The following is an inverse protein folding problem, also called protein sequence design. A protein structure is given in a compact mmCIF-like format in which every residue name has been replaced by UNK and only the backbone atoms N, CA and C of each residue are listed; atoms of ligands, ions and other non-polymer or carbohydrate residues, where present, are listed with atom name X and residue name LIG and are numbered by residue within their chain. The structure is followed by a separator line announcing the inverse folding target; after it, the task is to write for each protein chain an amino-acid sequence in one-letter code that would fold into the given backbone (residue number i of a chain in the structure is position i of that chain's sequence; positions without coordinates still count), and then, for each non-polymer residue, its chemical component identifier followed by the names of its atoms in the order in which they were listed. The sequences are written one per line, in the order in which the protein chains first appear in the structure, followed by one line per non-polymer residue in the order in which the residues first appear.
data_IF_168186023339
#
_entry.id   IF_168186023339
#
_cell.length_a   1.000
_cell.length_b   1.000
_cell.length_c   1.000
_cell.angle_alpha   90.00
_cell.angle_beta   90.00
_cell.angle_gamma   90.00
#
_symmetry.space_group_name_H-M   'P 1'
#
loop_
_entity.id
_entity.type
_entity.pdbx_description
1 polymer ?
#
# COMPACT_ATOMS: atom_id res chain seq x y z
N UNK A 1 -0.70 6.59 -17.07
CA UNK A 1 1.23 6.58 -16.60
C UNK A 1 1.06 6.96 -15.12
N UNK A 2 1.15 7.86 -14.53
CA UNK A 2 1.14 8.76 -13.14
C UNK A 2 0.54 7.45 -12.30
N UNK A 3 -0.38 6.66 -12.70
CA UNK A 3 -1.11 5.74 -11.68
C UNK A 3 0.01 4.34 -11.51
N UNK A 4 1.37 4.18 -12.10
CA UNK A 4 2.05 3.17 -10.97
C UNK A 4 2.84 3.87 -10.39
N UNK A 5 3.72 5.05 -10.03
CA UNK A 5 4.41 5.32 -9.07
C UNK A 5 3.22 5.93 -7.98
N UNK A 6 2.39 6.38 -8.06
CA UNK A 6 1.13 6.54 -7.09
C UNK A 6 1.27 5.51 -6.25
N UNK A 7 0.60 4.25 -7.02
CA UNK A 7 0.31 3.16 -6.32
C UNK A 7 1.63 2.60 -5.61
N UNK A 8 2.70 2.41 -6.65
CA UNK A 8 3.68 1.88 -5.66
C UNK A 8 4.22 2.51 -4.37
N UNK A 9 4.38 4.27 -4.39
CA UNK A 9 4.00 4.64 -3.59
C UNK A 9 3.30 4.56 -2.13
N UNK A 10 1.96 4.28 -2.37
CA UNK A 10 1.31 4.07 -1.67
C UNK A 10 1.66 2.54 -0.81
N UNK A 11 2.23 1.90 -1.30
CA UNK A 11 2.90 0.67 -1.12
C UNK A 11 3.75 0.22 -0.59
N UNK A 12 4.77 1.27 -0.48
CA UNK A 12 5.67 1.45 -0.08
C UNK A 12 5.77 2.02 1.67
N UNK A 13 4.59 2.98 1.49
CA UNK A 13 4.35 3.91 3.06
C UNK A 13 3.20 2.65 3.67
N UNK A 14 2.63 1.79 3.10
CA UNK A 14 2.05 0.23 3.97
C UNK A 14 3.09 -0.39 4.16
N UNK A 15 4.41 -0.60 3.73
CA UNK A 15 5.21 -1.15 3.66
C UNK A 15 6.22 -1.09 4.96
N UNK A 16 5.68 0.70 5.09
CA UNK A 16 6.63 1.30 6.03
C UNK A 16 5.94 1.24 7.71
N UNK A 17 4.81 1.65 7.43
CA UNK A 17 3.50 1.14 8.42
C UNK A 17 3.22 -0.09 9.31
N UNK A 18 3.18 -0.54 8.41
CA UNK A 18 3.28 -2.61 9.04
C UNK A 18 4.54 -2.84 9.54
N UNK A 19 6.07 -2.04 9.35
CA UNK A 19 7.07 -2.08 10.31
C UNK A 19 6.96 -1.79 11.86
N UNK A 20 6.10 0.10 11.77
CA UNK A 20 5.55 0.46 12.54
C UNK A 20 5.08 -0.37 13.60
N UNK A 21 3.64 -1.18 13.04
CA UNK A 21 2.84 -1.71 13.80
C UNK A 21 3.42 -3.10 14.49
N UNK A 22 4.83 -3.45 13.53
CA UNK A 22 5.34 -4.85 14.53
C UNK A 22 5.91 -4.04 15.91
N UNK A 23 6.96 -2.59 15.13
CA UNK A 23 7.70 -2.47 16.42
C UNK A 23 6.81 -2.34 17.71
N UNK A 24 5.61 -1.76 17.86
CA UNK A 24 4.43 -1.79 18.85
C UNK A 24 4.42 -3.05 19.96
N UNK A 25 4.73 -3.88 18.92
CA UNK A 25 4.65 -5.59 19.74
C UNK A 25 5.86 -5.87 20.25
N UNK A 26 7.24 -5.27 20.08
CA UNK A 26 8.72 -5.76 20.78
C UNK A 26 8.57 -5.78 21.75
N UNK A 27 7.20 -6.50 22.81
CA UNK A 27 7.78 -7.35 23.75
C UNK A 27 8.38 -8.38 23.92
N UNK A 28 8.26 -9.03 22.77
CA UNK A 28 8.74 -10.48 22.33
C UNK A 28 9.94 -10.86 21.64
N UNK A 29 10.49 -9.92 22.05
CA UNK A 29 12.12 -10.36 21.02
C UNK A 29 12.12 -10.77 19.92
N UNK A 30 11.40 -10.59 18.50
CA UNK A 30 11.57 -10.86 17.94
C UNK A 30 12.41 -10.27 16.27
N UNK A 31 12.73 -11.06 15.12
CA UNK A 31 13.86 -10.48 14.43
C UNK A 31 13.38 -9.55 13.86
N UNK A 32 13.84 -8.87 12.83
CA UNK A 32 13.08 -7.30 12.25
C UNK A 32 12.31 -8.15 11.16
N UNK A 33 10.95 -7.46 11.31
CA UNK A 33 10.25 -7.61 10.30
C UNK A 33 10.95 -8.01 8.09
N UNK A 34 10.41 -9.01 7.69
CA UNK A 34 11.57 -8.95 6.24
C UNK A 34 10.79 -7.28 5.43
N UNK A 35 11.90 -6.54 5.56
CA UNK A 35 11.58 -5.44 4.58
C UNK A 35 10.66 -5.75 2.99
N UNK A 36 9.59 -4.52 2.78
CA UNK A 36 9.35 -4.47 1.28
C UNK A 36 8.54 -5.85 0.83
N UNK A 37 7.83 -6.38 2.17
CA UNK A 37 7.05 -7.85 1.73
C UNK A 37 5.86 -7.20 0.63
N UNK A 38 4.81 -5.98 0.92
CA UNK A 38 4.14 -5.75 0.11
C UNK A 38 4.27 -5.43 -1.11
N UNK A 39 5.74 -4.45 -1.16
CA UNK A 39 6.41 -3.79 -2.61
C UNK A 39 6.32 -5.54 -3.27
N UNK A 40 7.08 -6.84 -3.11
CA UNK A 40 7.52 -7.32 -4.05
C UNK A 40 5.58 -8.34 -4.11
N UNK A 41 4.93 -8.19 -3.62
CA UNK A 41 3.46 -8.42 -4.05
C UNK A 41 3.07 -7.73 -4.97
N UNK A 42 3.61 -6.73 -5.11
CA UNK A 42 3.20 -5.87 -5.97
C UNK A 42 4.07 -4.97 -7.56
N UNK A 43 5.09 -6.63 -7.61
CA UNK A 43 5.60 -6.99 -8.84
C UNK A 43 4.83 -7.05 -10.17
N UNK A 44 3.21 -7.97 -9.64
CA UNK A 44 3.03 -7.99 -11.14
C UNK A 44 2.08 -7.25 -11.48
N UNK A 45 1.44 -5.93 -10.77
CA UNK A 45 1.07 -5.23 -10.77
C UNK A 45 1.68 -4.05 -11.63
N UNK A 46 3.41 -3.73 -11.14
CA UNK A 46 4.14 -2.79 -11.85
C UNK A 46 4.51 -3.56 -13.77
N UNK A 47 4.99 -4.73 -13.60
CA UNK A 47 5.02 -5.35 -14.57
C UNK A 47 3.58 -5.18 -15.55
N UNK A 48 2.70 -5.33 -15.07
CA UNK A 48 1.46 -5.22 -16.13
C UNK A 48 1.14 -3.52 -16.69
N UNK A 49 2.35 -2.88 -16.93
CA UNK A 49 2.78 -1.81 -17.39
C UNK A 49 3.23 -2.42 -19.19
N UNK A 50 3.38 -3.24 -19.65
CA UNK A 50 4.09 -3.78 -20.31
C UNK A 50 2.85 -3.93 -21.73
N UNK A 51 1.57 -3.73 -21.12
CA UNK A 51 -0.12 -4.22 -20.92
C UNK A 51 -0.43 -2.74 -21.58
N UNK A 52 -0.08 -1.56 -21.68
CA UNK A 52 -0.68 -0.62 -22.23
C UNK A 52 -0.14 -0.36 -23.72
N UNK A 53 0.77 -1.62 -24.14
CA UNK A 53 -0.02 -1.58 -26.17
C UNK A 53 -0.70 -2.46 -26.17
N UNK A 54 -1.62 -2.61 -25.61
CA UNK A 54 -3.22 -3.13 -26.25
C UNK A 54 -3.95 -2.45 -26.26
N UNK A 55 -4.83 -2.37 -27.24
CA UNK A 55 -5.81 -1.39 -27.40
C UNK A 55 -6.64 -1.66 -25.77
N UNK A 56 -7.58 -0.25 -25.89
CA UNK A 56 -8.76 -0.83 -24.87
C UNK A 56 -9.59 -1.58 -25.81
N UNK A 57 -10.41 -2.61 -24.46
CA UNK A 57 -10.20 -2.34 -23.24
C UNK A 57 -9.72 -3.59 -22.59
N UNK A 58 -8.41 -4.19 -23.55
CA UNK A 58 -7.78 -5.43 -22.96
C UNK A 58 -7.13 -4.87 -22.18
N UNK A 59 -6.52 -3.78 -22.45
CA UNK A 59 -4.78 -2.92 -21.49
C UNK A 59 -5.66 -2.51 -19.86
N UNK A 60 -6.89 -2.04 -19.99
CA UNK A 60 -7.42 -2.12 -18.61
C UNK A 60 -8.03 -3.38 -17.83
N UNK A 61 -8.20 -4.38 -18.39
CA UNK A 61 -8.34 -5.57 -17.96
C UNK A 61 -7.29 -6.24 -17.57
N UNK A 62 -6.29 -6.58 -18.12
CA UNK A 62 -4.83 -7.26 -17.83
C UNK A 62 -4.56 -6.35 -16.66
N UNK A 63 -4.74 -5.10 -16.67
CA UNK A 63 -4.19 -4.03 -15.40
C UNK A 63 -4.85 -4.30 -14.82
N UNK A 64 -5.97 -4.30 -14.55
CA UNK A 64 -7.00 -4.38 -13.14
C UNK A 64 -6.74 -6.12 -12.74
N UNK A 65 -6.51 -6.76 -13.77
CA UNK A 65 -6.16 -8.38 -13.04
C UNK A 65 -5.02 -8.71 -12.11
N UNK A 66 -3.95 -7.86 -13.08
CA UNK A 66 -2.71 -8.09 -12.54
C UNK A 66 -2.57 -7.19 -10.75
N UNK A 67 -3.51 -6.03 -10.59
CA UNK A 67 -3.43 -5.05 -9.25
C UNK A 67 -4.46 -6.19 -8.31
N UNK A 68 -5.36 -6.92 -8.66
CA UNK A 68 -6.39 -7.45 -8.05
C UNK A 68 -5.32 -8.85 -7.61
N UNK A 69 -4.42 -9.57 -8.31
CA UNK A 69 -3.76 -10.38 -8.14
C UNK A 69 -2.51 -9.85 -7.10
N UNK A 70 -1.87 -8.38 -7.11
CA UNK A 70 -1.15 -7.99 -5.96
C UNK A 70 -1.25 -8.38 -5.32
N UNK A 71 -2.95 -7.62 -4.91
CA UNK A 71 -3.75 -7.58 -3.58
C UNK A 71 -3.56 -9.26 -2.91
N UNK A 72 -4.13 -9.31 -3.37
CA UNK A 72 -4.48 -11.02 -3.17
C UNK A 72 -3.06 -11.91 -2.64
N UNK A 73 -1.92 -11.49 -3.31
CA UNK A 73 -0.46 -11.73 -3.03
C UNK A 73 0.01 -11.43 -1.42
N UNK A 74 -0.10 -9.45 -1.72
CA UNK A 74 -0.07 -9.12 -0.12
C UNK A 74 -0.76 -9.69 1.18
N UNK A 75 -2.28 -10.09 0.87
CA UNK A 75 -2.88 -10.96 2.02
C UNK A 75 -2.55 -12.03 2.00
N UNK A 76 -1.78 -13.19 1.38
CA UNK A 76 -0.59 -13.95 1.09
C UNK A 76 0.27 -14.04 2.25
N UNK A 77 0.87 -13.16 1.57
CA UNK A 77 2.44 -12.75 2.05
C UNK A 77 2.46 -12.29 3.77
N UNK A 78 1.14 -11.77 3.91
CA UNK A 78 1.25 -11.25 5.88
C UNK A 78 1.16 -12.55 6.32
N UNK A 79 -0.34 -13.41 5.40
CA UNK A 79 -0.55 -14.56 6.01
C UNK A 79 1.01 -15.67 6.28
N UNK A 80 1.34 -15.98 5.02
CA UNK A 80 2.50 -16.54 5.34
C UNK A 80 3.93 -16.43 5.63
N UNK A 81 4.30 -15.33 5.65
CA UNK A 81 5.50 -14.84 6.41
C UNK A 81 5.10 -14.23 7.58
N UNK A 82 4.41 -13.57 7.89
CA UNK A 82 4.34 -12.50 9.35
C UNK A 82 3.27 -13.41 10.19
N UNK A 83 2.68 -14.55 9.71
CA UNK A 83 1.90 -15.38 10.72
C UNK A 83 0.80 -14.41 10.78
N UNK A 84 0.08 -13.80 10.23
CA UNK A 84 -1.28 -12.68 10.72
C UNK A 84 -2.11 -13.39 10.65
N UNK A 85 -3.05 -13.33 11.74
CA UNK A 85 -4.41 -13.94 11.10
C UNK A 85 -5.25 -12.53 10.42
N UNK A 86 -6.51 -13.31 9.99
CA UNK A 86 -7.21 -12.62 9.44
C UNK A 86 -7.63 -11.03 10.06
N UNK A 87 -8.10 -11.50 11.14
CA UNK A 87 -8.57 -9.88 12.59
C UNK A 87 -7.18 -9.07 12.46
N UNK A 88 -6.14 -9.63 12.25
CA UNK A 88 -4.44 -8.68 12.04
C UNK A 88 -4.45 -8.13 11.13
N UNK A 89 -4.66 -8.82 9.80
CA UNK A 89 -4.92 -8.25 8.68
C UNK A 89 -5.98 -6.77 8.56
N UNK A 90 -7.12 -6.88 8.72
CA UNK A 90 -8.13 -6.24 8.76
C UNK A 90 -7.73 -4.97 9.81
N UNK A 91 -7.29 -5.06 10.72
CA UNK A 91 -6.98 -4.00 11.52
C UNK A 91 -5.47 -3.54 11.56
N UNK A 92 -4.86 -4.01 10.15
CA UNK A 92 -3.46 -3.39 10.06
C UNK A 92 -4.49 -2.47 8.58
N UNK A 93 -4.96 -2.88 7.52
CA UNK A 93 -6.06 -2.13 6.53
C UNK A 93 -6.76 -0.86 6.83
N UNK A 94 -7.34 -0.88 8.49
CA UNK A 94 -8.16 -0.21 9.10
C UNK A 94 -7.30 1.15 9.33
N UNK A 95 -6.44 0.82 10.18
CA UNK A 95 -5.27 1.53 11.10
C UNK A 95 -4.69 2.54 9.46
N UNK A 96 -4.24 1.46 8.71
CA UNK A 96 -3.40 1.95 7.28
C UNK A 96 -4.66 3.21 6.67
N UNK A 97 -5.46 2.75 6.27
CA UNK A 97 -6.76 3.98 6.36
C UNK A 97 -6.91 5.20 7.13
N UNK A 98 -6.77 5.22 8.06
CA UNK A 98 -7.07 5.90 9.30
C UNK A 98 -5.74 6.70 8.72
N UNK A 99 -4.57 6.08 8.64
CA UNK A 99 -3.44 7.23 8.85
C UNK A 99 -3.10 8.10 7.44
N UNK A 100 -3.45 7.44 6.21
CA UNK A 100 -3.59 7.76 4.99
C UNK A 100 -4.88 9.04 5.20
N UNK A 101 -5.84 8.58 5.47
CA UNK A 101 -6.85 10.03 5.51
C UNK A 101 -6.98 11.11 6.83
N UNK A 102 -5.99 11.10 7.67
CA UNK A 102 -5.07 11.98 8.31
C UNK A 102 -3.90 12.92 7.88
N UNK A 103 -3.48 11.90 7.32
CA UNK A 103 -2.42 12.52 6.12
C UNK A 103 -3.09 13.44 5.35
N UNK A 104 -4.00 13.25 4.52
CA UNK A 104 -4.80 13.84 3.76
C UNK A 104 -5.37 15.27 4.05
N UNK A 105 -6.03 15.02 5.92
CA UNK A 105 -6.72 16.00 6.09
C UNK A 105 -5.98 17.15 6.34
N UNK A 106 -4.42 16.48 7.20
CA UNK A 106 -3.11 17.73 7.32
C UNK A 106 -2.87 18.64 6.09
N UNK A 107 -3.01 18.11 5.48
CA UNK A 107 -2.25 18.02 3.71
C UNK A 107 -3.85 19.37 3.61
N UNK A 108 -4.55 19.08 3.63
CA UNK A 108 -6.14 19.88 3.49
C UNK A 108 -5.81 21.35 4.15
N UNK A 109 -5.61 21.16 5.50
CA UNK A 109 -5.40 22.09 6.29
C UNK A 109 -4.20 23.04 6.00
N UNK A 110 -3.06 22.46 6.06
CA UNK A 110 -2.43 23.37 5.48
C UNK A 110 -2.54 24.13 3.97
N UNK A 111 -3.08 23.60 3.19
CA UNK A 111 -3.60 23.84 2.06
C UNK A 111 -4.78 25.19 2.27
N UNK A 112 -5.44 24.95 3.21
CA UNK A 112 -6.47 26.12 3.31
C UNK A 112 -6.15 27.29 4.08
N UNK A 113 -4.79 27.33 4.77
CA UNK A 113 -4.23 27.87 5.70
C UNK A 113 -3.25 29.01 5.05
N UNK A 114 -2.28 28.27 3.80
CA UNK A 114 -1.21 29.13 2.76
C UNK A 114 -2.61 29.79 1.94
N UNK A 115 -3.44 29.36 1.11
CA UNK A 115 -4.68 30.00 0.49
C UNK A 115 -4.86 31.71 1.33
N UNK A 116 -5.29 30.80 2.83
CA UNK A 116 -5.78 32.31 3.44
C UNK A 116 -5.23 33.31 3.60
N UNK A 117 -3.42 32.90 3.49
CA UNK A 117 -2.40 34.06 3.81
C UNK A 117 -2.24 34.74 2.81
N UNK A 118 -1.81 33.95 1.34
CA UNK A 118 -1.74 34.31 0.02
C UNK A 118 -3.37 35.28 -0.40
N UNK A 119 -4.25 35.30 -0.03
CA UNK A 119 -5.40 35.55 -0.24
C UNK A 119 -5.97 36.97 0.16
#
# INVERSE_FOLDING_TARGET
FAMYPAVLFLVAQLDVFRIFMKKTDRSKGEALPPANILLVSFIPFSASSVFWILPSPFQAIFISVSFIFSCALSVRSLKKILNWNDKDILIFFLSDSAYFLTGTLFLTVVYNLVRTILN
#
